data_IF_725503530908
#
_entry.id   IF_725503530908
#
_cell.length_a   1.000
_cell.length_b   1.000
_cell.length_c   1.000
_cell.angle_alpha   90.00
_cell.angle_beta   90.00
_cell.angle_gamma   90.00
#
_symmetry.space_group_name_H-M   'P 1'
#
loop_
_entity.id
_entity.type
_entity.pdbx_description
1 polymer ?
#
# COMPACT_ATOMS: atom_id res chain seq x y z
N UNK A 1 -20.47 -4.71 3.30
CA UNK A 1 -21.00 -6.19 3.50
C UNK A 1 -20.22 -6.31 4.97
N UNK A 2 -21.15 -7.19 5.36
CA UNK A 2 -20.24 -7.74 6.72
C UNK A 2 -19.69 -9.01 6.75
N UNK A 3 -20.12 -9.89 5.98
CA UNK A 3 -19.63 -11.69 6.17
C UNK A 3 -19.47 -11.97 4.81
N UNK A 4 -17.98 -12.06 4.26
CA UNK A 4 -17.35 -13.43 3.42
C UNK A 4 -16.60 -14.16 3.93
N UNK A 5 -15.96 -15.21 3.10
CA UNK A 5 -15.33 -16.45 3.27
C UNK A 5 -14.22 -16.60 2.02
N UNK A 6 -13.00 -16.62 2.38
CA UNK A 6 -11.60 -16.98 1.71
C UNK A 6 -11.80 -18.60 1.80
N UNK A 7 -11.99 -19.26 0.47
CA UNK A 7 -12.31 -20.40 -0.07
C UNK A 7 -11.04 -21.74 0.29
N UNK A 8 -9.71 -21.15 0.11
CA UNK A 8 -8.45 -21.77 0.89
C UNK A 8 -8.15 -21.39 2.27
N UNK A 9 -8.37 -20.26 2.67
CA UNK A 9 -7.96 -20.32 3.99
C UNK A 9 -8.86 -20.62 5.05
N UNK A 10 -9.92 -20.62 4.85
CA UNK A 10 -11.49 -20.55 5.20
C UNK A 10 -11.46 -18.99 6.53
N UNK A 11 -10.18 -18.18 6.11
CA UNK A 11 -10.60 -17.22 7.03
C UNK A 11 -11.96 -16.56 6.31
N UNK A 12 -12.72 -15.69 7.89
CA UNK A 12 -13.43 -15.12 7.57
C UNK A 12 -13.13 -13.46 7.47
N UNK A 13 -13.42 -13.45 6.50
CA UNK A 13 -13.49 -11.59 6.31
C UNK A 13 -14.32 -10.68 6.84
N UNK A 14 -13.97 -10.28 7.85
CA UNK A 14 -14.76 -9.15 8.64
C UNK A 14 -14.22 -7.66 8.36
N UNK A 15 -15.12 -6.78 7.81
CA UNK A 15 -15.25 -5.44 7.46
C UNK A 15 -14.64 -4.12 8.32
N UNK A 16 -14.03 -4.90 9.77
CA UNK A 16 -14.10 -3.91 11.06
C UNK A 16 -12.89 -4.12 11.60
N UNK A 17 -12.14 -4.99 11.60
CA UNK A 17 -10.95 -5.35 12.88
C UNK A 17 -10.10 -4.75 11.71
N UNK A 18 -8.62 -4.03 12.06
CA UNK A 18 -7.87 -3.09 11.24
C UNK A 18 -6.27 -3.64 10.95
N UNK A 19 -6.53 -5.27 11.23
CA UNK A 19 -5.55 -6.15 11.16
C UNK A 19 -5.36 -6.34 9.66
N UNK A 20 -4.57 -5.12 9.04
CA UNK A 20 -4.25 -5.75 7.44
C UNK A 20 -3.42 -6.60 7.43
N UNK A 21 -3.60 -8.15 6.65
CA UNK A 21 -2.76 -8.87 5.94
C UNK A 21 -2.22 -8.66 4.58
N UNK A 22 -0.90 -8.40 4.79
CA UNK A 22 -0.03 -8.55 3.63
C UNK A 22 -0.63 -10.06 2.63
N UNK A 23 -0.84 -9.56 1.31
CA UNK A 23 -1.06 -10.77 0.70
C UNK A 23 -0.02 -10.62 -0.60
N UNK A 24 0.79 -11.57 -0.99
CA UNK A 24 1.80 -12.77 -2.13
C UNK A 24 1.10 -11.75 -3.72
N UNK A 25 -0.35 -12.38 -3.72
CA UNK A 25 -1.54 -12.64 -4.57
C UNK A 25 -2.32 -12.01 -4.25
N UNK A 26 -2.74 -10.57 -4.29
CA UNK A 26 -4.17 -9.88 -4.16
C UNK A 26 -4.97 -10.52 -4.92
N UNK A 27 -5.21 -10.43 -6.24
CA UNK A 27 -5.80 -11.05 -7.13
C UNK A 27 -6.41 -12.21 -7.00
N UNK A 28 -5.66 -13.09 -6.58
CA UNK A 28 -6.23 -14.58 -6.32
C UNK A 28 -6.72 -14.84 -4.86
N UNK A 29 -6.16 -13.89 -3.78
CA UNK A 29 -7.22 -13.53 -2.96
C UNK A 29 -8.66 -13.36 -3.00
N UNK A 30 -8.61 -12.24 -3.43
CA UNK A 30 -10.13 -11.81 -3.89
C UNK A 30 -11.12 -12.87 -4.96
N UNK A 31 -10.08 -13.34 -5.79
CA UNK A 31 -11.15 -14.57 -6.67
C UNK A 31 -11.75 -15.94 -5.57
N UNK A 32 -10.79 -15.78 -4.54
CA UNK A 32 -11.60 -16.61 -3.93
C UNK A 32 -12.47 -16.82 -2.36
N UNK A 33 -12.74 -15.46 -2.75
CA UNK A 33 -13.85 -14.73 -1.27
C UNK A 33 -15.18 -15.56 -2.23
N UNK A 34 -15.72 -15.98 -1.11
CA UNK A 34 -17.14 -16.76 -1.54
C UNK A 34 -18.14 -15.68 -0.92
N UNK A 35 -18.83 -14.88 -1.41
CA UNK A 35 -19.84 -14.02 -0.31
C UNK A 35 -20.76 -15.32 0.55
N UNK A 36 -21.12 -15.02 1.84
CA UNK A 36 -21.90 -16.10 2.57
C UNK A 36 -23.62 -15.20 2.88
N UNK A 37 -24.49 -16.41 2.41
CA UNK A 37 -25.56 -15.97 2.71
C UNK A 37 -25.49 -16.05 4.45
N UNK A 38 -26.80 -14.47 4.68
CA UNK A 38 -26.75 -14.19 6.26
C UNK A 38 -26.99 -15.44 7.05
N UNK A 39 -27.47 -16.07 7.22
CA UNK A 39 -28.24 -17.73 8.26
C UNK A 39 -26.96 -18.44 7.94
N UNK A 40 -26.14 -18.43 7.05
CA UNK A 40 -25.11 -19.55 7.45
C UNK A 40 -24.10 -18.66 8.31
N UNK A 41 -24.13 -17.20 8.15
CA UNK A 41 -22.85 -16.99 9.37
C UNK A 41 -24.10 -16.66 10.68
N UNK A 42 -24.77 -16.81 11.03
CA UNK A 42 -25.78 -16.36 12.03
C UNK A 42 -25.35 -17.54 12.94
N UNK A 43 -25.58 -19.01 12.51
CA UNK A 43 -24.95 -20.05 12.81
C UNK A 43 -23.36 -19.96 13.24
N UNK A 44 -22.22 -19.86 11.94
CA UNK A 44 -21.25 -20.17 12.81
C UNK A 44 -20.67 -18.83 13.53
N UNK A 45 -21.30 -18.09 13.98
CA UNK A 45 -21.16 -16.92 14.69
C UNK A 45 -21.82 -17.44 15.62
N UNK A 46 -22.81 -17.89 16.54
CA UNK A 46 -22.94 -18.57 17.67
C UNK A 46 -22.01 -19.57 18.21
N UNK A 47 -21.56 -20.63 16.79
CA UNK A 47 -20.78 -21.71 17.51
C UNK A 47 -19.50 -20.98 18.02
N UNK A 48 -18.81 -19.56 17.38
CA UNK A 48 -17.77 -19.34 17.45
C UNK A 48 -17.74 -18.54 18.92
N UNK A 49 -18.66 -17.59 19.51
CA UNK A 49 -19.21 -17.55 20.53
C UNK A 49 -19.55 -18.06 21.46
N UNK A 50 -20.02 -19.00 21.45
CA UNK A 50 -19.93 -20.25 22.18
C UNK A 50 -18.68 -20.94 22.99
N UNK A 51 -17.69 -21.10 21.53
CA UNK A 51 -16.74 -21.41 21.91
C UNK A 51 -15.45 -20.79 22.82
N UNK A 52 -15.61 -19.07 22.30
CA UNK A 52 -14.89 -17.83 23.46
C UNK A 52 -15.45 -18.05 24.55
N UNK A 53 -16.35 -18.23 24.85
CA UNK A 53 -17.03 -17.96 26.51
C UNK A 53 -16.70 -19.57 27.10
N UNK A 54 -16.27 -20.27 26.29
CA UNK A 54 -15.86 -22.02 27.07
C UNK A 54 -14.18 -21.34 27.49
N UNK A 55 -13.81 -20.61 26.81
CA UNK A 55 -12.40 -20.54 26.48
C UNK A 55 -12.34 -18.76 27.70
N UNK A 56 -12.75 -18.46 27.65
CA UNK A 56 -13.10 -17.41 28.59
C UNK A 56 -13.35 -17.54 30.06
N UNK A 57 -14.33 -18.69 29.93
CA UNK A 57 -14.44 -19.06 31.85
C UNK A 57 -12.99 -20.03 31.85
N UNK A 58 -12.02 -20.12 31.05
CA UNK A 58 -10.91 -20.86 31.67
C UNK A 58 -9.43 -19.82 31.87
N UNK A 59 -9.69 -18.77 31.56
CA UNK A 59 -8.57 -17.51 31.75
C UNK A 59 -9.24 -16.53 32.57
N UNK A 60 -10.31 -16.23 33.52
CA UNK A 60 -10.81 -15.71 34.33
C UNK A 60 -10.34 -15.84 35.54
N UNK A 61 -10.02 -16.99 36.30
CA UNK A 61 -9.29 -17.17 37.00
C UNK A 61 -8.26 -17.05 37.55
N UNK A 62 -7.32 -17.10 36.59
CA UNK A 62 -6.08 -16.04 36.44
C UNK A 62 -5.31 -14.62 36.40
N UNK A 63 -6.90 -14.14 36.30
CA UNK A 63 -6.78 -12.31 35.82
C UNK A 63 -7.01 -11.44 36.93
N UNK A 64 -7.53 -11.58 38.67
CA UNK A 64 -7.80 -11.02 39.35
C UNK A 64 -6.61 -10.32 40.23
N UNK A 65 -5.17 -10.85 39.80
CA UNK A 65 -4.23 -10.61 40.56
C UNK A 65 -3.14 -9.57 40.13
N UNK A 66 -3.67 -8.96 38.89
CA UNK A 66 -2.82 -8.11 38.16
C UNK A 66 -3.02 -6.61 37.93
N UNK A 67 -4.23 -6.17 38.44
CA UNK A 67 -5.40 -4.93 38.19
C UNK A 67 -4.90 -3.85 39.04
N UNK A 68 -4.33 -3.69 40.03
CA UNK A 68 -3.63 -3.17 41.02
C UNK A 68 -2.99 -1.61 40.26
N UNK A 69 -2.22 -1.94 39.36
CA UNK A 69 -1.35 -1.60 39.09
C UNK A 69 -1.99 0.03 37.83
N UNK A 70 -1.27 1.03 37.45
CA UNK A 70 -1.41 1.54 36.15
C UNK A 70 -3.01 2.84 36.46
N UNK A 71 -3.22 3.59 37.08
CA UNK A 71 -4.18 4.40 37.09
C UNK A 71 -3.45 5.71 37.29
N UNK A 72 -3.28 6.77 36.04
CA UNK A 72 -3.32 8.08 36.39
C UNK A 72 -2.77 8.75 34.90
N UNK A 73 -3.22 10.04 34.45
CA UNK A 73 -4.17 10.73 33.45
C UNK A 73 -3.79 11.31 32.51
N UNK A 74 -4.37 11.82 31.17
CA UNK A 74 -4.40 12.57 30.21
C UNK A 74 -3.91 13.53 30.11
N UNK A 75 -3.28 14.52 29.46
CA UNK A 75 -2.68 15.53 28.84
C UNK A 75 -1.92 15.51 27.19
N UNK A 76 -1.95 15.79 26.61
CA UNK A 76 -2.54 16.95 26.01
C UNK A 76 -2.63 17.01 24.32
N UNK A 77 -4.11 17.65 23.59
CA UNK A 77 -4.36 17.36 21.85
C UNK A 77 -4.07 18.11 21.28
N UNK A 78 -3.12 18.96 21.36
CA UNK A 78 -2.95 19.94 19.60
C UNK A 78 -1.65 19.24 19.17
N UNK A 79 -0.51 18.32 20.04
CA UNK A 79 0.94 18.09 19.16
C UNK A 79 0.82 16.59 18.47
N UNK A 80 -0.54 16.37 18.97
CA UNK A 80 -0.67 15.00 18.36
C UNK A 80 -1.03 14.89 17.02
N UNK A 81 -1.87 15.98 16.47
CA UNK A 81 -1.49 15.70 14.53
C UNK A 81 -0.18 16.02 14.05
N UNK A 82 0.73 16.74 14.24
CA UNK A 82 1.51 16.51 13.69
C UNK A 82 2.43 15.27 13.75
N UNK A 83 2.41 14.53 15.37
CA UNK A 83 3.22 13.77 15.87
C UNK A 83 2.09 12.46 15.05
N UNK A 84 0.89 11.84 14.76
CA UNK A 84 0.49 11.63 13.60
C UNK A 84 0.77 11.42 12.47
N UNK A 85 0.62 12.67 11.52
CA UNK A 85 1.14 12.42 10.11
C UNK A 85 2.53 11.81 10.38
N UNK A 86 3.53 11.90 11.34
CA UNK A 86 5.27 11.71 11.13
C UNK A 86 4.89 10.37 11.87
N UNK A 87 4.26 9.36 12.61
CA UNK A 87 4.56 8.63 13.09
C UNK A 87 3.57 7.42 12.04
N UNK A 88 2.56 7.84 10.95
CA UNK A 88 1.99 7.50 10.12
C UNK A 88 2.59 7.10 8.89
N UNK A 89 3.72 8.23 8.81
CA UNK A 89 5.15 8.21 7.69
C UNK A 89 5.56 6.79 8.15
N UNK A 90 6.28 6.40 9.13
CA UNK A 90 7.07 5.28 9.49
C UNK A 90 6.78 4.47 9.41
N UNK A 91 5.71 3.95 8.95
CA UNK A 91 5.20 2.53 8.37
C UNK A 91 4.66 2.50 6.98
N UNK A 92 5.43 3.18 6.09
CA UNK A 92 5.03 3.12 4.47
C UNK A 92 6.40 1.89 4.01
N UNK A 93 6.20 1.39 2.93
CA UNK A 93 7.46 0.55 2.53
C UNK A 93 8.58 1.22 2.08
N UNK A 94 7.91 2.80 1.31
CA UNK A 94 8.78 3.87 0.56
C UNK A 94 9.36 4.51 1.72
N UNK A 95 9.00 4.48 2.40
CA UNK A 95 9.54 5.65 4.24
C UNK A 95 10.29 5.01 4.76
N UNK A 96 10.55 3.42 4.45
CA UNK A 96 11.24 2.59 4.90
C UNK A 96 12.38 2.50 3.96
N UNK A 97 12.06 2.41 3.03
CA UNK A 97 13.46 2.82 1.92
C UNK A 97 14.09 4.16 1.93
N UNK A 98 13.40 5.03 2.16
CA UNK A 98 13.92 6.15 2.16
C UNK A 98 14.73 6.24 3.28
N UNK A 99 14.59 5.45 4.55
CA UNK A 99 14.98 5.97 6.10
C UNK A 99 16.53 4.72 5.78
N UNK A 100 16.19 4.01 5.01
CA UNK A 100 17.13 2.49 4.79
C UNK A 100 18.40 3.86 3.72
N UNK A 101 18.23 4.48 2.88
CA UNK A 101 18.47 5.68 1.89
C UNK A 101 19.69 6.27 2.82
N UNK A 102 19.09 6.83 4.07
CA UNK A 102 19.32 8.15 5.10
C UNK A 102 20.11 7.65 6.05
N UNK A 103 20.39 6.25 6.15
CA UNK A 103 21.17 5.69 7.40
C UNK A 103 22.34 4.84 6.87
N UNK A 104 21.78 4.02 5.73
CA UNK A 104 22.84 3.13 5.12
C UNK A 104 23.43 3.58 3.77
N UNK A 105 22.59 4.49 3.01
CA UNK A 105 22.97 4.86 1.45
C UNK A 105 22.72 3.95 0.60
N UNK A 106 23.31 4.65 -0.47
CA UNK A 106 22.81 3.79 -2.17
C UNK A 106 23.30 1.86 -1.74
N UNK A 107 22.31 1.50 -2.28
CA UNK A 107 22.83 -0.54 -2.00
C UNK A 107 23.39 -0.78 -3.15
N UNK A 108 24.70 -1.53 -2.80
CA UNK A 108 25.59 -2.46 -3.51
C UNK A 108 25.69 -3.56 -3.91
N UNK A 109 24.36 -4.03 -3.57
CA UNK A 109 24.05 -5.19 -4.50
C UNK A 109 23.17 -5.52 -6.04
N UNK A 110 23.74 -6.89 -6.27
CA UNK A 110 23.29 -7.53 -7.42
C UNK A 110 22.93 -6.35 -8.71
N UNK A 111 23.56 -6.01 -9.60
CA UNK A 111 23.40 -6.08 -11.30
C UNK A 111 22.06 -6.31 -11.94
N UNK A 112 21.16 -6.68 -11.91
CA UNK A 112 20.03 -6.80 -12.50
C UNK A 112 19.06 -5.61 -12.61
N UNK A 113 18.66 -4.72 -11.40
CA UNK A 113 18.27 -3.14 -11.42
C UNK A 113 18.90 -1.98 -10.57
N UNK A 114 20.22 -1.85 -10.91
CA UNK A 114 20.51 -0.88 -10.56
C UNK A 114 20.19 0.41 -11.22
N UNK A 115 19.97 1.33 -9.77
CA UNK A 115 18.96 2.16 -10.22
C UNK A 115 19.73 3.60 -9.75
N UNK A 116 19.78 4.37 -10.40
CA UNK A 116 21.46 5.70 -10.54
C UNK A 116 20.86 6.12 -9.44
N UNK A 117 21.77 7.22 -9.11
CA UNK A 117 21.95 8.31 -7.90
C UNK A 117 20.56 9.31 -7.66
N UNK A 118 19.93 9.52 -9.05
CA UNK A 118 18.64 10.41 -9.46
C UNK A 118 17.70 9.86 -9.03
N UNK A 119 17.58 8.65 -8.90
CA UNK A 119 15.77 7.92 -8.71
C UNK A 119 16.30 7.69 -6.99
N UNK A 120 17.30 7.67 -6.29
CA UNK A 120 16.93 7.84 -4.71
C UNK A 120 17.30 9.12 -4.56
N UNK A 121 17.78 10.10 -4.98
CA UNK A 121 17.75 11.82 -4.71
C UNK A 121 16.09 11.79 -4.88
N UNK A 122 15.58 11.57 -6.08
CA UNK A 122 13.91 11.56 -5.86
C UNK A 122 13.43 11.65 -4.63
N UNK A 123 14.04 9.44 -4.28
CA UNK A 123 12.78 9.11 -3.29
C UNK A 123 12.66 9.84 -1.58
N UNK A 124 14.88 10.52 -1.56
CA UNK A 124 14.52 10.98 -1.09
C UNK A 124 14.02 12.87 -0.70
N UNK A 125 14.08 13.09 -1.75
CA UNK A 125 13.55 14.51 -1.85
C UNK A 125 11.97 14.46 -1.09
N UNK A 126 11.19 13.74 -2.11
CA UNK A 126 9.77 13.57 -1.28
C UNK A 126 9.77 12.86 -0.41
N UNK A 127 10.60 12.15 0.26
CA UNK A 127 10.37 12.02 1.73
C UNK A 127 10.56 13.28 2.75
N UNK A 128 11.38 13.86 2.72
CA UNK A 128 11.40 15.34 3.11
C UNK A 128 10.38 16.45 2.95
N UNK A 129 9.42 16.55 1.82
CA UNK A 129 8.69 17.00 1.57
C UNK A 129 7.38 16.21 2.68
N UNK A 130 7.15 14.94 2.83
CA UNK A 130 6.19 14.51 3.38
C UNK A 130 6.52 14.62 4.76
N UNK A 131 7.54 14.84 5.59
CA UNK A 131 7.98 15.45 6.86
C UNK A 131 7.57 16.89 7.05
N UNK A 132 7.55 17.84 6.18
CA UNK A 132 6.62 18.91 5.89
C UNK A 132 7.95 20.04 6.10
N UNK A 133 8.78 19.66 5.44
CA UNK A 133 10.08 20.67 4.70
C UNK A 133 9.58 21.38 3.97
N UNK A 134 10.15 22.65 3.68
CA UNK A 134 9.96 23.44 2.88
C UNK A 134 11.09 23.53 1.45
N UNK A 135 10.70 23.52 0.01
CA UNK A 135 11.88 23.49 -1.23
C UNK A 135 12.87 23.43 -1.00
N UNK A 136 13.36 25.00 -0.16
CA UNK A 136 14.85 25.07 0.07
C UNK A 136 15.01 24.41 1.38
N UNK A 137 14.47 23.92 2.41
CA UNK A 137 15.27 23.17 3.39
C UNK A 137 15.57 21.49 2.87
N UNK A 138 14.54 21.41 2.04
CA UNK A 138 14.21 20.17 0.87
C UNK A 138 15.80 20.00 -0.07
N UNK A 139 15.91 21.08 -0.43
CA UNK A 139 16.78 21.21 -1.39
C UNK A 139 18.41 20.78 -0.56
N UNK A 140 18.75 21.53 0.43
CA UNK A 140 19.62 21.64 1.34
C UNK A 140 19.98 20.04 1.83
N UNK A 141 18.95 19.68 3.00
CA UNK A 141 19.08 17.94 3.30
C UNK A 141 19.30 16.91 2.24
N UNK A 142 18.56 17.60 1.08
CA UNK A 142 19.08 16.22 -0.54
C UNK A 142 20.31 16.30 -0.64
N UNK A 143 20.99 17.69 -1.14
CA UNK A 143 21.92 17.85 -0.73
C UNK A 143 23.24 17.38 0.28
N UNK A 144 22.97 17.39 1.02
CA UNK A 144 23.68 17.13 2.29
C UNK A 144 24.10 15.28 2.16
N UNK A 145 23.05 14.88 1.58
CA UNK A 145 22.93 13.41 1.61
C UNK A 145 23.46 12.89 -0.03
N UNK A 146 22.99 14.04 -0.91
CA UNK A 146 24.12 13.29 -2.05
C UNK A 146 25.69 13.37 -1.92
N UNK A 147 25.99 14.61 -1.42
CA UNK A 147 27.48 15.01 -1.25
C UNK A 147 27.97 13.42 -0.23
N UNK A 148 27.46 13.46 0.71
CA UNK A 148 28.31 12.12 1.38
C UNK A 148 27.87 10.76 0.72
N UNK A 149 26.75 10.10 -0.25
CA UNK A 149 27.82 9.65 -1.14
C UNK A 149 28.28 9.59 -1.99
N UNK A 150 28.51 10.36 -2.49
CA UNK A 150 29.59 10.47 -3.24
C UNK A 150 31.55 10.87 -2.19
N UNK A 151 31.53 10.98 -0.91
CA UNK A 151 32.51 11.09 -0.13
C UNK A 151 32.33 8.97 -0.01
N UNK A 152 31.53 8.48 0.30
CA UNK A 152 31.42 7.04 0.26
C UNK A 152 31.83 5.84 -1.37
N UNK A 153 32.16 6.93 -2.44
CA UNK A 153 32.56 6.46 -3.60
C UNK A 153 31.25 5.55 -3.94
N UNK A 154 30.07 6.01 -3.86
CA UNK A 154 28.40 5.10 -4.57
C UNK A 154 28.44 6.52 -5.74
N UNK A 155 28.71 7.40 -5.45
CA UNK A 155 28.52 8.36 -6.33
C UNK A 155 29.34 9.26 -7.34
N UNK A 156 29.50 8.73 -9.00
CA UNK A 156 30.55 9.40 -9.81
C UNK A 156 30.40 10.23 -10.16
N UNK A 157 29.51 11.43 -10.08
CA UNK A 157 29.28 12.86 -10.63
C UNK A 157 30.01 13.65 -10.01
N UNK A 158 30.50 14.99 -10.68
CA UNK A 158 31.05 16.15 -10.07
C UNK A 158 29.91 16.43 -8.76
N UNK A 159 30.52 17.69 -7.94
CA UNK A 159 29.93 18.49 -6.77
C UNK A 159 29.36 19.06 -7.80
N UNK A 160 29.67 19.96 -8.82
CA UNK A 160 28.73 20.86 -9.23
C UNK A 160 27.35 20.18 -10.00
N UNK A 161 27.73 19.10 -10.79
CA UNK A 161 26.18 18.36 -11.32
C UNK A 161 25.45 18.13 -10.07
N UNK A 162 25.76 17.11 -9.00
CA UNK A 162 24.90 16.93 -8.26
C UNK A 162 24.54 18.08 -7.15
N UNK A 163 25.01 19.38 -7.33
CA UNK A 163 24.15 20.82 -6.89
C UNK A 163 23.12 21.04 -7.78
N UNK A 164 23.44 21.15 -9.36
CA UNK A 164 22.44 21.20 -10.41
C UNK A 164 21.16 20.29 -10.34
N UNK A 165 21.82 19.01 -10.36
CA UNK A 165 20.39 17.52 -10.21
C UNK A 165 19.67 17.74 -8.85
N UNK A 166 20.47 18.28 -8.08
CA UNK A 166 19.25 17.99 -6.83
C UNK A 166 17.95 19.36 -6.94
N UNK A 167 19.08 20.28 -7.11
CA UNK A 167 18.29 21.67 -7.44
C UNK A 167 16.62 21.66 -8.40
N UNK A 168 17.36 20.71 -9.14
CA UNK A 168 16.03 20.35 -10.33
C UNK A 168 15.38 19.84 -9.61
N UNK A 169 15.70 18.07 -9.77
CA UNK A 169 14.83 17.15 -8.89
C UNK A 169 13.74 17.54 -7.73
N UNK A 170 14.31 18.72 -6.77
CA UNK A 170 13.42 19.35 -5.78
C UNK A 170 12.56 20.19 -6.16
N UNK A 171 13.52 21.24 -7.13
CA UNK A 171 11.69 22.02 -7.86
C UNK A 171 11.08 20.96 -8.61
N UNK A 172 11.01 19.84 -9.02
CA UNK A 172 10.35 19.53 -9.81
C UNK A 172 9.49 18.88 -9.30
N UNK A 173 9.83 18.53 -7.74
CA UNK A 173 9.14 17.66 -6.59
C UNK A 173 7.99 18.69 -6.28
N UNK A 174 8.76 20.09 -6.22
CA UNK A 174 7.52 21.28 -5.45
C UNK A 174 6.63 21.56 -6.61
N UNK A 175 7.54 22.18 -7.67
CA UNK A 175 6.71 22.42 -8.92
C UNK A 175 5.26 22.13 -9.22
N UNK A 176 5.21 20.12 -9.56
CA UNK A 176 4.41 19.52 -9.84
C UNK A 176 3.21 18.90 -8.71
N UNK A 177 3.84 19.48 -7.46
CA UNK A 177 3.03 19.06 -6.22
C UNK A 177 2.96 17.91 -6.42
N UNK A 178 4.02 17.03 -6.17
CA UNK A 178 4.63 15.68 -6.22
C UNK A 178 4.98 14.97 -4.85
N UNK A 179 3.31 13.92 -4.28
CA UNK A 179 3.84 13.47 -3.07
C UNK A 179 4.28 11.96 -3.31
N UNK A 180 4.58 11.77 -2.06
CA UNK A 180 5.16 10.45 -1.89
C UNK A 180 4.01 9.61 -1.88
N UNK A 181 4.20 8.16 -2.65
CA UNK A 181 2.92 7.69 -2.62
C UNK A 181 1.89 7.39 -1.52
N UNK A 182 2.17 7.99 -0.29
CA UNK A 182 2.11 7.67 1.06
C UNK A 182 0.32 7.35 1.10
N UNK A 183 -0.80 7.93 0.26
CA UNK A 183 -1.66 7.37 -0.13
C UNK A 183 -1.68 6.04 -1.14
N UNK A 184 -0.57 5.07 -0.59
CA UNK A 184 -1.87 3.93 -0.54
C UNK A 184 -2.91 3.35 0.45
N UNK A 185 -3.90 3.64 -0.39
CA UNK A 185 -5.31 3.61 0.49
C UNK A 185 -4.58 2.35 1.85
N UNK A 186 -4.76 2.89 2.62
CA UNK A 186 -4.03 1.55 4.26
C UNK A 186 -5.21 0.48 4.04
N UNK A 187 -6.66 0.91 3.57
CA UNK A 187 -7.42 -0.35 3.42
C UNK A 187 -8.38 0.23 2.09
N UNK A 188 -8.48 -0.87 1.23
CA UNK A 188 -9.18 -0.80 -0.26
C UNK A 188 -10.52 -1.36 0.41
N UNK A 189 -11.97 -0.66 0.14
CA UNK A 189 -12.72 -1.40 0.19
C UNK A 189 -13.46 -1.64 -0.81
N UNK A 190 -14.40 -2.47 -0.92
CA UNK A 190 -14.82 -3.59 -1.82
C UNK A 190 -16.21 -3.79 -2.11
N UNK A 191 -17.25 -3.07 -2.55
CA UNK A 191 -18.82 -3.50 -2.97
C UNK A 191 -19.29 -4.71 -2.87
N UNK A 192 -20.55 -4.84 -2.46
CA UNK A 192 -21.19 -6.21 -3.20
C UNK A 192 -21.26 -6.05 -4.82
N UNK A 193 -21.32 -4.92 -5.50
CA UNK A 193 -21.34 -4.95 -6.86
C UNK A 193 -20.11 -5.19 -7.77
N UNK A 194 -18.97 -4.67 -7.18
CA UNK A 194 -17.52 -4.96 -7.80
C UNK A 194 -17.41 -6.55 -7.82
N UNK A 195 -17.91 -7.10 -6.80
CA UNK A 195 -17.74 -8.81 -6.70
C UNK A 195 -18.66 -9.17 -7.99
N UNK A 196 -20.31 -8.54 -7.77
CA UNK A 196 -20.99 -9.27 -8.77
C UNK A 196 -20.51 -9.19 -10.22
N UNK A 197 -20.16 -7.98 -10.83
CA UNK A 197 -19.77 -7.20 -12.01
C UNK A 197 -18.84 -8.37 -12.20
N UNK A 198 -17.18 -8.95 -11.45
CA UNK A 198 -16.64 -9.12 -11.65
C UNK A 198 -17.02 -10.92 -11.94
N UNK A 199 -17.39 -12.11 -10.81
CA UNK A 199 -18.13 -12.83 -11.14
C UNK A 199 -19.47 -13.29 -12.13
N UNK A 200 -19.76 -12.35 -12.87
CA UNK A 200 -20.66 -12.31 -14.20
C UNK A 200 -19.89 -12.55 -15.16
N UNK A 201 -18.14 -12.28 -14.97
CA UNK A 201 -17.84 -12.39 -16.26
C UNK A 201 -17.66 -14.23 -17.00
N UNK A 202 -17.62 -14.73 -17.68
CA UNK A 202 -17.55 -15.63 -18.06
C UNK A 202 -16.41 -16.67 -18.27
N UNK A 203 -15.10 -16.15 -18.10
CA UNK A 203 -13.67 -16.58 -18.24
C UNK A 203 -13.37 -15.95 -17.26
N UNK A 204 -12.20 -16.95 -16.33
CA UNK A 204 -11.50 -17.04 -15.12
C UNK A 204 -10.69 -15.63 -15.54
N UNK A 205 -9.64 -15.70 -16.64
CA UNK A 205 -8.90 -14.47 -16.94
C UNK A 205 -9.31 -13.06 -17.51
N UNK A 206 -10.60 -13.06 -17.53
CA UNK A 206 -11.08 -11.89 -17.62
C UNK A 206 -11.54 -11.10 -15.96
N UNK A 207 -12.06 -12.19 -15.32
CA UNK A 207 -11.99 -11.73 -14.29
C UNK A 207 -11.11 -11.84 -13.21
N UNK A 208 -9.85 -12.50 -13.83
CA UNK A 208 -8.46 -11.98 -12.86
C UNK A 208 -7.85 -10.36 -13.46
N UNK A 209 -7.97 -10.27 -14.82
CA UNK A 209 -7.51 -9.07 -15.26
C UNK A 209 -8.46 -7.86 -15.15
N UNK A 210 -9.92 -8.16 -14.52
CA UNK A 210 -10.77 -6.98 -14.17
C UNK A 210 -10.56 -6.70 -12.89
N UNK A 211 -10.36 -7.61 -11.97
CA UNK A 211 -9.85 -7.41 -10.78
C UNK A 211 -8.37 -6.74 -10.34
N UNK A 212 -7.29 -7.10 -11.02
CA UNK A 212 -6.29 -6.18 -11.51
C UNK A 212 -6.62 -4.85 -11.56
N UNK A 213 -7.56 -4.48 -12.78
CA UNK A 213 -7.96 -3.04 -12.85
C UNK A 213 -8.27 -2.25 -11.73
N UNK A 214 -9.23 -2.98 -11.14
CA UNK A 214 -10.38 -2.50 -9.87
C UNK A 214 -9.09 -2.22 -8.74
N UNK A 215 -8.42 -3.35 -8.57
CA UNK A 215 -7.47 -3.12 -7.27
C UNK A 215 -6.92 -1.77 -7.90
N UNK A 216 -6.32 -1.54 -9.26
CA UNK A 216 -5.71 -0.53 -10.07
C UNK A 216 -5.92 0.69 -9.83
N UNK A 217 -7.55 0.66 -9.98
CA UNK A 217 -8.42 2.16 -9.53
C UNK A 217 -8.36 2.69 -8.54
N UNK A 218 -8.72 1.27 -7.16
CA UNK A 218 -8.95 1.98 -6.14
C UNK A 218 -7.81 2.44 -5.53
N UNK A 219 -6.58 1.65 -5.99
CA UNK A 219 -5.18 2.48 -5.21
C UNK A 219 -4.78 3.72 -5.90
N UNK A 220 -5.19 3.94 -7.09
CA UNK A 220 -4.30 4.97 -7.71
C UNK A 220 -4.65 5.65 -9.08
N UNK A 221 -6.26 5.49 -8.82
CA UNK A 221 -7.30 6.70 -9.47
C UNK A 221 -7.06 8.05 -9.20
N UNK A 222 -6.73 8.73 -10.47
CA UNK A 222 -6.92 10.54 -10.51
C UNK A 222 -7.96 10.61 -10.76
N UNK A 223 -9.11 11.49 -10.43
CA UNK A 223 -10.45 11.83 -10.60
C UNK A 223 -11.40 10.78 -11.12
N UNK A 224 -11.28 9.63 -10.73
CA UNK A 224 -12.13 8.21 -11.43
C UNK A 224 -11.36 7.56 -12.45
N UNK A 225 -10.02 8.16 -12.86
CA UNK A 225 -9.24 7.37 -14.51
C UNK A 225 -8.21 7.16 -13.73
N UNK A 226 -7.95 5.98 -14.43
CA UNK A 226 -6.41 5.27 -13.58
C UNK A 226 -5.60 5.09 -14.93
N UNK A 227 -4.30 5.19 -14.83
CA UNK A 227 -2.83 4.83 -15.39
C UNK A 227 -2.73 3.71 -14.83
N UNK A 228 -2.80 2.68 -15.70
CA UNK A 228 -2.11 1.41 -15.96
C UNK A 228 -1.30 0.99 -17.25
N UNK A 229 -0.04 0.32 -17.20
CA UNK A 229 0.24 -0.58 -18.27
C UNK A 229 -0.07 -1.93 -18.24
N UNK A 230 0.29 -2.61 -19.93
CA UNK A 230 0.45 -4.09 -19.76
C UNK A 230 1.00 -4.71 -19.42
N UNK A 231 2.11 -4.22 -18.76
CA UNK A 231 3.11 -5.10 -18.07
C UNK A 231 2.76 -5.06 -16.87
N UNK A 232 2.50 -4.22 -15.91
CA UNK A 232 1.26 -3.98 -14.55
C UNK A 232 0.39 -5.03 -14.42
N UNK A 233 -0.50 -5.35 -15.34
CA UNK A 233 -1.54 -6.32 -15.49
C UNK A 233 -0.46 -7.57 -15.59
N UNK A 234 0.38 -7.74 -15.96
CA UNK A 234 0.96 -9.33 -16.79
C UNK A 234 1.53 -9.80 -15.38
N UNK A 235 2.46 -7.96 -14.66
CA UNK A 235 2.91 -8.69 -13.51
C UNK A 235 1.96 -9.31 -12.30
N UNK A 236 0.69 -8.38 -12.41
CA UNK A 236 0.02 -8.88 -11.26
C UNK A 236 -1.21 -10.11 -11.06
N UNK A 237 -1.38 -10.15 -12.71
CA UNK A 237 -1.72 -10.92 -12.80
C UNK A 237 -0.91 -12.56 -13.44
N UNK A 238 0.51 -12.56 -13.39
CA UNK A 238 0.62 -13.53 -14.51
C UNK A 238 0.36 -14.11 -15.89
N UNK A 239 -0.55 -13.33 -16.36
CA UNK A 239 -1.26 -13.72 -17.39
C UNK A 239 -0.20 -12.97 -18.94
N UNK A 240 0.23 -13.64 -19.87
CA UNK A 240 0.96 -13.05 -20.98
C UNK A 240 0.47 -11.74 -21.31
N UNK A 241 1.65 -10.74 -21.79
CA UNK A 241 1.14 -9.52 -22.63
C UNK A 241 0.06 -9.85 -23.50
N UNK A 242 0.34 -10.51 -24.42
CA UNK A 242 -0.36 -10.64 -25.60
C UNK A 242 -2.35 -11.61 -25.38
N UNK A 243 -2.29 -11.90 -24.02
CA UNK A 243 -3.50 -12.36 -23.68
C UNK A 243 -3.92 -11.55 -22.72
N UNK A 244 -2.99 -10.46 -22.12
CA UNK A 244 -4.06 -9.40 -21.35
C UNK A 244 -4.22 -8.29 -22.40
N UNK A 245 -3.51 -8.08 -23.65
CA UNK A 245 -3.90 -7.05 -24.45
C UNK A 245 -4.98 -7.56 -25.22
N UNK A 246 -5.45 -8.86 -25.65
CA UNK A 246 -7.23 -9.34 -25.90
C UNK A 246 -7.87 -9.05 -25.09
N UNK A 247 -7.63 -9.36 -23.65
CA UNK A 247 -8.91 -9.51 -22.68
C UNK A 247 -9.14 -8.30 -22.57
N UNK A 248 -8.42 -6.75 -22.56
CA UNK A 248 -8.44 -6.21 -22.36
C UNK A 248 -9.59 -5.07 -23.01
N UNK A 249 -9.59 -5.54 -24.34
CA UNK A 249 -10.52 -5.04 -25.56
C UNK A 249 -12.17 -6.08 -25.25
N UNK A 250 -11.99 -6.86 -24.82
CA UNK A 250 -13.50 -7.63 -24.14
C UNK A 250 -13.89 -7.14 -23.16
N UNK A 251 -12.80 -6.17 -22.13
CA UNK A 251 -13.69 -5.80 -21.21
C UNK A 251 -14.22 -4.16 -21.20
N UNK A 252 -13.12 -3.46 -22.42
CA UNK A 252 -13.74 -2.27 -22.98
C UNK A 252 -15.78 -2.08 -23.50
N UNK A 253 -15.31 -3.38 -24.64
CA UNK A 253 -16.35 -3.85 -25.42
C UNK A 253 -17.72 -4.23 -23.91
N UNK A 254 -17.55 -5.05 -23.02
CA UNK A 254 -18.43 -5.03 -22.01
C UNK A 254 -18.62 -3.80 -21.39
N UNK A 255 -18.13 -2.50 -21.32
CA UNK A 255 -18.45 -1.43 -20.67
C UNK A 255 -18.03 -1.61 -19.26
N UNK A 256 -17.01 -2.77 -18.69
CA UNK A 256 -16.73 -2.44 -17.67
C UNK A 256 -15.51 -1.01 -17.54
N UNK A 257 -14.74 -0.43 -18.32
CA UNK A 257 -13.87 0.51 -18.08
C UNK A 257 -13.98 1.47 -19.88
N UNK A 258 -13.69 2.28 -19.68
CA UNK A 258 -13.40 3.55 -20.92
C UNK A 258 -12.04 3.43 -21.02
N UNK A 259 -11.64 3.58 -22.30
CA UNK A 259 -9.94 4.36 -22.58
C UNK A 259 -10.34 5.47 -23.31
N UNK A 260 -9.49 6.24 -23.06
CA UNK A 260 -9.49 7.62 -24.03
C UNK A 260 -7.84 7.57 -24.29
#
# INVERSE_FOLDING_TARGET
MPFAKHRKTNVRTTFLQHDLQSHDNAVQYFLNIIPMQKQRFDVLARDVLAYQMQKEAFTIGRSMLLKEAENKPKTDKAEDAAATKRNALKSTPLAIVAQKLLQDGIPQQDTEVQQGRHYYQFLVALYYKEQGYSEQETTKKVLEWALREKQMNRAKSSESEIKQDVTTDVHHVYAKDKNFFAIRVREMTFYEDDFRVVQELYEATLQQIAWAILILGRMYHENGQVYFSIRQLETMTGISRNTVHRRLNVLKESGIFESY
#
